data_IF_877052901792
#
_entry.id   IF_877052901792
#
_cell.length_a   1.000
_cell.length_b   1.000
_cell.length_c   1.000
_cell.angle_alpha   90.00
_cell.angle_beta   90.00
_cell.angle_gamma   90.00
#
_symmetry.space_group_name_H-M   'P 1'
#
loop_
_entity.id
_entity.type
_entity.pdbx_description
1 polymer ?
#
# COMPACT_ATOMS: atom_id res chain seq x y z
N UNK A 1 21.56 -26.69 15.02
CA UNK A 1 21.90 -26.30 16.36
C UNK A 1 20.88 -25.41 16.16
N UNK A 2 19.80 -25.35 17.61
CA UNK A 2 18.83 -23.96 18.13
C UNK A 2 20.15 -23.37 18.79
N UNK A 3 20.19 -22.21 18.06
CA UNK A 3 20.26 -21.05 18.96
C UNK A 3 19.93 -20.42 19.98
N UNK A 4 20.04 -21.50 20.79
CA UNK A 4 18.82 -21.04 22.37
C UNK A 4 18.91 -19.66 22.66
N UNK A 5 17.77 -19.41 22.83
CA UNK A 5 17.23 -18.19 23.76
C UNK A 5 18.12 -16.95 24.46
N UNK A 6 19.30 -18.01 24.94
CA UNK A 6 20.66 -17.21 25.70
C UNK A 6 21.62 -16.53 24.85
N UNK A 7 21.56 -16.80 23.32
CA UNK A 7 22.76 -16.42 22.63
C UNK A 7 22.09 -15.76 21.27
N UNK A 8 21.03 -15.14 21.81
CA UNK A 8 20.43 -14.50 20.29
C UNK A 8 21.15 -13.38 19.68
N UNK A 9 22.05 -13.01 19.69
CA UNK A 9 23.24 -12.00 19.07
C UNK A 9 23.38 -12.96 18.28
N UNK A 10 23.93 -14.35 18.09
CA UNK A 10 24.03 -15.19 17.34
C UNK A 10 23.20 -15.31 16.26
N UNK A 11 22.09 -15.40 16.23
CA UNK A 11 20.69 -15.82 15.66
C UNK A 11 20.46 -14.62 14.98
N UNK A 12 20.37 -13.21 14.91
CA UNK A 12 20.48 -12.17 14.73
C UNK A 12 20.87 -11.13 14.65
N UNK A 13 21.13 -10.43 13.18
CA UNK A 13 21.66 -9.32 13.15
C UNK A 13 21.27 -8.24 13.22
N UNK A 14 21.32 -7.79 14.30
CA UNK A 14 20.70 -5.96 14.60
C UNK A 14 21.42 -4.84 14.39
N UNK A 15 22.11 -4.84 13.16
CA UNK A 15 23.21 -3.70 13.12
C UNK A 15 22.83 -2.30 13.40
N UNK A 16 21.71 -1.83 13.13
CA UNK A 16 20.98 -0.01 13.07
C UNK A 16 20.82 0.42 14.65
N UNK A 17 21.08 1.72 14.37
CA UNK A 17 20.35 2.69 15.24
C UNK A 17 18.97 2.02 15.53
N UNK A 18 18.29 2.16 15.06
CA UNK A 18 16.60 1.36 14.95
C UNK A 18 16.12 0.37 15.83
N UNK A 19 17.42 -0.10 15.71
CA UNK A 19 17.47 -1.91 17.08
C UNK A 19 17.74 -1.82 17.74
N UNK A 20 18.27 -0.62 18.42
CA UNK A 20 18.28 -0.34 19.71
C UNK A 20 17.37 -0.76 21.14
N UNK A 21 16.42 -0.64 20.33
CA UNK A 21 15.26 -0.90 21.88
C UNK A 21 14.48 -2.38 21.54
N UNK A 22 15.10 -3.51 20.63
CA UNK A 22 15.03 -4.42 20.57
C UNK A 22 16.36 -5.31 21.29
N UNK A 23 17.39 -4.80 21.02
CA UNK A 23 18.56 -5.01 21.81
C UNK A 23 18.52 -5.14 23.15
N UNK A 24 17.85 -3.72 24.17
CA UNK A 24 17.57 -3.73 25.40
C UNK A 24 16.50 -4.42 25.76
N UNK A 25 15.72 -4.86 25.11
CA UNK A 25 14.54 -5.25 25.35
C UNK A 25 15.07 -7.14 25.64
N UNK A 26 16.07 -7.65 24.56
CA UNK A 26 16.14 -8.44 24.83
C UNK A 26 17.02 -9.18 25.85
N UNK A 27 17.94 -7.88 25.95
CA UNK A 27 19.02 -7.75 27.43
C UNK A 27 18.00 -7.85 28.79
N UNK A 28 16.96 -7.12 28.88
CA UNK A 28 15.81 -7.08 29.61
C UNK A 28 15.66 -8.32 30.25
N UNK A 29 14.90 -9.06 29.08
CA UNK A 29 14.60 -10.13 29.09
C UNK A 29 15.47 -11.46 29.57
N UNK A 30 16.91 -11.53 28.96
CA UNK A 30 17.54 -12.12 29.55
C UNK A 30 17.90 -11.85 30.93
N UNK A 31 18.02 -11.04 31.48
CA UNK A 31 18.51 -10.37 32.73
C UNK A 31 17.05 -10.62 34.19
N UNK A 32 16.28 -10.86 33.66
CA UNK A 32 14.98 -10.88 34.00
C UNK A 32 14.08 -11.56 34.34
N UNK A 33 13.84 -12.36 33.20
CA UNK A 33 13.27 -13.50 33.14
C UNK A 33 13.77 -14.52 32.41
N UNK A 34 14.91 -14.94 33.05
CA UNK A 34 15.72 -15.88 32.31
C UNK A 34 15.73 -15.86 30.62
N UNK A 35 15.66 -14.95 29.83
CA UNK A 35 15.68 -15.53 28.23
C UNK A 35 14.31 -15.90 27.91
N UNK A 36 13.11 -15.70 28.63
CA UNK A 36 12.04 -16.37 27.53
C UNK A 36 10.60 -15.88 28.64
N UNK A 37 9.36 -15.90 27.92
CA UNK A 37 8.58 -15.66 28.82
C UNK A 37 7.68 -16.92 29.19
N UNK A 38 7.40 -16.60 30.81
CA UNK A 38 6.75 -17.42 31.58
C UNK A 38 5.29 -17.74 31.07
N UNK A 39 4.53 -18.60 29.76
CA UNK A 39 3.35 -18.02 29.56
C UNK A 39 2.42 -18.68 30.33
N UNK A 40 2.66 -19.27 31.02
CA UNK A 40 2.14 -19.85 32.26
C UNK A 40 1.50 -21.42 31.88
N UNK A 41 0.55 -21.91 32.39
CA UNK A 41 -0.62 -23.08 32.06
C UNK A 41 -1.44 -22.95 31.28
N UNK A 42 -2.00 -21.77 30.87
CA UNK A 42 -3.67 -21.75 30.25
C UNK A 42 -3.39 -21.21 28.67
N UNK A 43 -2.11 -20.61 28.37
CA UNK A 43 -2.24 -21.05 26.60
C UNK A 43 -1.92 -22.37 25.76
N UNK A 44 -2.59 -22.77 25.32
CA UNK A 44 -3.01 -24.11 24.09
C UNK A 44 -1.75 -24.06 22.99
N UNK A 45 -1.64 -22.79 22.59
CA UNK A 45 -0.08 -22.25 21.91
C UNK A 45 -1.48 -22.57 20.32
N UNK A 46 -2.50 -22.49 20.51
CA UNK A 46 -3.74 -22.20 19.24
C UNK A 46 -3.86 -20.79 18.99
N UNK A 47 -3.33 -20.36 17.94
CA UNK A 47 -3.43 -18.84 17.34
C UNK A 47 -4.66 -19.00 16.93
N UNK A 48 -5.23 -17.50 17.28
CA UNK A 48 -6.37 -17.58 16.19
C UNK A 48 -6.56 -17.33 14.47
N UNK A 49 -7.46 -17.88 13.83
CA UNK A 49 -7.54 -17.66 12.65
C UNK A 49 -6.76 -16.64 11.70
N UNK A 50 -5.74 -16.47 11.39
CA UNK A 50 -4.99 -15.21 10.68
C UNK A 50 -6.01 -14.86 9.68
N UNK A 51 -6.06 -13.23 9.85
CA UNK A 51 -6.95 -12.34 9.36
C UNK A 51 -6.20 -12.40 7.72
N UNK A 52 -7.31 -11.69 7.45
CA UNK A 52 -7.33 -12.17 5.67
C UNK A 52 -6.22 -10.89 4.89
N UNK A 53 -5.47 -11.02 4.46
CA UNK A 53 -3.95 -10.47 3.70
C UNK A 53 -4.83 -9.48 4.02
N UNK A 54 -5.97 -8.35 3.32
CA UNK A 54 -5.91 -7.30 3.13
C UNK A 54 -6.37 -6.20 4.04
N UNK A 55 -7.26 -6.95 5.08
CA UNK A 55 -7.08 -6.51 6.44
C UNK A 55 -5.63 -5.97 7.04
N UNK A 56 -4.71 -7.22 7.25
CA UNK A 56 -3.57 -6.88 7.89
C UNK A 56 -2.44 -6.39 7.42
N UNK A 57 -2.47 -5.82 6.19
CA UNK A 57 -1.41 -5.11 5.14
C UNK A 57 -2.53 -3.51 4.62
N UNK A 58 -3.71 -3.65 5.02
CA UNK A 58 -4.39 -2.25 5.04
C UNK A 58 -3.69 -1.20 5.81
N UNK A 59 -3.15 -0.05 4.20
CA UNK A 59 -2.20 0.89 4.47
C UNK A 59 -3.21 2.03 4.83
N UNK A 60 -4.57 1.96 4.18
CA UNK A 60 -5.02 3.00 4.12
C UNK A 60 -5.33 3.48 5.57
N UNK A 61 -6.21 2.98 6.63
CA UNK A 61 -6.58 2.90 7.83
C UNK A 61 -5.52 3.00 8.57
N UNK A 62 -4.21 2.56 8.93
CA UNK A 62 -3.06 2.03 9.57
C UNK A 62 -2.29 3.40 9.16
N UNK A 63 -1.67 3.80 8.21
CA UNK A 63 -1.15 4.85 8.04
C UNK A 63 -1.57 6.03 7.00
N UNK A 64 -1.91 6.10 5.91
CA UNK A 64 -2.53 7.52 4.95
C UNK A 64 -3.23 8.05 5.61
N UNK A 65 -4.92 7.68 6.56
CA UNK A 65 -5.54 8.76 6.89
C UNK A 65 -4.79 9.36 8.23
N UNK A 66 -3.69 8.83 8.69
CA UNK A 66 -3.02 9.17 9.78
C UNK A 66 -1.48 10.25 9.45
N UNK A 67 -1.12 10.38 8.09
CA UNK A 67 -0.21 11.07 7.64
C UNK A 67 -0.76 11.81 6.76
N UNK A 68 0.12 13.12 6.84
CA UNK A 68 -0.47 14.49 6.24
C UNK A 68 -0.05 14.11 4.38
N UNK A 69 0.92 13.85 4.62
CA UNK A 69 2.09 13.70 3.27
C UNK A 69 1.24 13.32 2.50
N UNK A 70 1.20 11.53 2.89
CA UNK A 70 0.28 10.73 2.15
C UNK A 70 -1.51 10.89 1.96
N UNK A 71 -1.47 11.32 2.89
CA UNK A 71 -3.13 11.69 3.03
C UNK A 71 -3.81 12.39 1.75
N UNK A 72 -2.25 14.26 1.71
CA UNK A 72 -2.50 14.46 0.63
C UNK A 72 -2.10 14.14 -0.90
N UNK A 73 -0.99 13.51 -0.73
CA UNK A 73 -0.91 12.41 -2.03
C UNK A 73 -2.70 11.83 -2.42
N UNK A 74 -2.68 11.16 -1.80
CA UNK A 74 -4.15 10.65 -2.16
C UNK A 74 -5.09 11.26 -2.68
N UNK A 75 -5.88 11.97 -1.83
CA UNK A 75 -6.61 13.24 -2.53
C UNK A 75 -6.30 13.77 -3.92
N UNK A 76 -4.95 14.13 -3.88
CA UNK A 76 -4.81 15.09 -5.16
C UNK A 76 -5.18 13.79 -6.21
N UNK A 77 -4.02 12.33 -6.31
CA UNK A 77 -4.23 11.33 -6.96
C UNK A 77 -5.66 11.35 -7.09
N UNK A 78 -6.65 11.00 -6.51
CA UNK A 78 -8.23 11.03 -6.56
C UNK A 78 -8.64 12.01 -7.33
N UNK A 79 -8.49 13.08 -7.30
CA UNK A 79 -8.76 14.43 -7.65
C UNK A 79 -8.38 14.41 -9.13
N UNK A 80 -6.90 14.32 -9.21
CA UNK A 80 -6.56 14.08 -10.78
C UNK A 80 -7.38 12.93 -11.45
N UNK A 81 -7.11 11.76 -11.02
CA UNK A 81 -8.53 10.52 -11.43
C UNK A 81 -9.94 10.58 -12.06
N UNK A 82 -10.11 11.51 -11.18
CA UNK A 82 -11.80 11.80 -11.52
C UNK A 82 -11.44 13.26 -12.85
N UNK A 83 -11.22 14.06 -12.39
CA UNK A 83 -10.82 14.70 -13.94
C UNK A 83 -10.53 14.35 -14.81
N UNK A 84 -9.77 13.30 -15.13
CA UNK A 84 -9.25 12.61 -16.31
C UNK A 84 -10.65 11.78 -16.40
N UNK A 85 -11.58 11.25 -16.11
CA UNK A 85 -12.81 10.50 -16.40
C UNK A 85 -13.34 11.76 -16.62
N UNK A 86 -13.91 13.14 -16.08
CA UNK A 86 -14.61 13.71 -16.79
C UNK A 86 -14.19 14.53 -17.39
N UNK A 87 -12.91 14.85 -18.15
CA UNK A 87 -12.50 15.29 -19.54
C UNK A 87 -13.16 14.31 -20.48
N UNK A 88 -12.67 12.69 -20.38
CA UNK A 88 -12.95 11.78 -21.39
C UNK A 88 -14.68 11.89 -22.02
N UNK A 89 -15.28 11.76 -20.30
CA UNK A 89 -17.19 11.45 -20.92
C UNK A 89 -17.13 12.60 -21.55
N UNK A 90 -16.99 13.81 -21.17
CA UNK A 90 -17.03 15.53 -21.32
C UNK A 90 -16.67 15.33 -23.14
N UNK A 91 -15.60 14.94 -23.65
CA UNK A 91 -15.23 14.68 -24.99
C UNK A 91 -15.48 14.11 -26.31
N UNK A 92 -16.02 13.09 -25.33
CA UNK A 92 -17.17 12.01 -26.31
C UNK A 92 -18.68 12.55 -26.22
N UNK A 93 -19.08 13.42 -25.47
CA UNK A 93 -19.88 13.92 -25.97
C UNK A 93 -20.31 15.00 -26.48
N UNK A 94 -18.74 15.93 -26.44
CA UNK A 94 -18.74 16.94 -27.46
C UNK A 94 -18.19 16.57 -29.06
N UNK A 95 -17.70 15.35 -28.90
CA UNK A 95 -17.30 14.24 -30.71
C UNK A 95 -18.38 14.05 -31.14
N UNK A 96 -19.45 13.46 -30.41
CA UNK A 96 -20.88 13.01 -30.77
C UNK A 96 -21.95 14.01 -30.96
N UNK A 97 -22.33 14.97 -30.28
CA UNK A 97 -22.79 15.99 -30.53
C UNK A 97 -22.64 16.89 -31.59
N UNK A 98 -21.03 17.20 -32.51
CA UNK A 98 -20.58 18.20 -33.30
C UNK A 98 -20.85 17.16 -34.42
N UNK A 99 -21.52 18.19 -35.47
CA UNK A 99 -21.78 17.77 -36.93
C UNK A 99 -20.99 17.61 -37.63
N UNK A 100 -20.68 17.02 -39.09
CA UNK A 100 -19.17 16.72 -39.97
C UNK A 100 -18.95 18.14 -40.30
N UNK A 101 -18.31 18.63 -40.53
CA UNK A 101 -17.77 20.05 -40.85
C UNK A 101 -17.72 21.15 -39.66
N UNK A 102 -18.11 21.34 -38.69
CA UNK A 102 -17.77 21.94 -37.72
C UNK A 102 -16.54 22.06 -36.89
N UNK A 103 -15.51 20.86 -37.39
CA UNK A 103 -14.34 21.13 -36.73
C UNK A 103 -13.63 20.39 -37.45
N UNK A 104 -12.27 20.72 -37.78
CA UNK A 104 -11.41 19.91 -38.59
C UNK A 104 -10.89 18.38 -38.24
N UNK A 105 -10.85 17.88 -39.20
CA UNK A 105 -10.79 16.02 -39.10
C UNK A 105 -9.67 15.85 -37.84
N UNK A 106 -8.71 16.67 -38.06
CA UNK A 106 -7.35 16.94 -37.02
C UNK A 106 -7.99 17.00 -35.68
N UNK A 107 -8.53 18.24 -35.76
CA UNK A 107 -8.75 18.36 -34.46
C UNK A 107 -9.98 17.45 -33.70
N UNK A 108 -10.94 16.45 -34.29
CA UNK A 108 -11.56 15.74 -34.35
C UNK A 108 -10.78 14.04 -33.61
N UNK A 109 -9.80 14.26 -34.12
CA UNK A 109 -8.67 12.76 -34.28
C UNK A 109 -8.09 13.33 -33.17
N UNK A 110 -7.09 14.38 -32.81
CA UNK A 110 -6.57 14.67 -31.55
C UNK A 110 -7.60 15.05 -30.20
N UNK A 111 -8.97 14.58 -30.47
CA UNK A 111 -9.66 14.95 -29.12
C UNK A 111 -9.64 13.82 -29.00
N UNK A 112 -10.38 12.80 -29.87
CA UNK A 112 -10.70 11.20 -29.27
C UNK A 112 -9.32 10.48 -29.10
N UNK A 113 -8.66 10.84 -29.61
CA UNK A 113 -7.13 10.22 -29.05
C UNK A 113 -6.68 11.08 -27.48
N UNK A 114 -6.17 12.16 -27.00
CA UNK A 114 -7.36 12.37 -25.68
C UNK A 114 -7.78 11.96 -24.81
N UNK A 115 -9.19 11.62 -25.20
CA UNK A 115 -10.66 10.85 -24.73
C UNK A 115 -9.54 10.06 -24.35
N UNK A 116 -9.07 9.26 -25.19
CA UNK A 116 -8.46 7.53 -24.64
C UNK A 116 -7.30 7.39 -24.26
N UNK A 117 -6.40 8.10 -24.15
CA UNK A 117 -5.06 8.27 -23.35
C UNK A 117 -5.94 9.10 -21.79
N UNK A 118 -6.57 9.93 -21.38
CA UNK A 118 -7.19 10.31 -20.16
C UNK A 118 -8.08 9.03 -19.90
N UNK A 119 -8.78 8.35 -20.52
CA UNK A 119 -9.73 7.08 -19.65
C UNK A 119 -8.98 6.14 -19.37
N UNK A 120 -8.10 5.51 -19.87
CA UNK A 120 -6.52 4.82 -19.82
C UNK A 120 -5.65 5.36 -18.50
N UNK A 121 -5.82 6.31 -18.75
CA UNK A 121 -4.76 7.04 -17.51
C UNK A 121 -5.08 6.96 -16.28
N UNK A 122 -7.06 7.25 -16.40
CA UNK A 122 -7.66 7.15 -15.19
C UNK A 122 -7.53 5.67 -14.36
N UNK A 123 -7.53 4.90 -15.53
CA UNK A 123 -7.68 3.49 -14.91
C UNK A 123 -6.38 2.79 -14.58
N UNK A 124 -5.08 3.21 -14.66
CA UNK A 124 -3.79 2.63 -14.65
C UNK A 124 -3.66 3.76 -13.26
N UNK A 125 -4.24 5.08 -13.00
CA UNK A 125 -4.24 5.90 -12.13
C UNK A 125 -4.77 5.58 -10.55
N UNK A 126 -6.10 4.63 -11.03
CA UNK A 126 -7.10 3.59 -10.03
C UNK A 126 -6.22 2.69 -9.60
N UNK A 127 -5.48 1.91 -10.30
CA UNK A 127 -4.73 0.48 -9.85
C UNK A 127 -3.70 1.39 -9.11
N UNK A 128 -2.93 2.26 -9.77
CA UNK A 128 -1.48 2.92 -8.88
C UNK A 128 -2.30 3.45 -7.36
N UNK A 129 -3.56 4.18 -7.18
CA UNK A 129 -3.84 4.40 -6.10
C UNK A 129 -3.97 3.62 -4.98
N UNK A 130 -4.73 2.32 -5.85
CA UNK A 130 -4.79 1.21 -5.08
C UNK A 130 -4.21 0.21 -4.39
N UNK A 131 -2.58 0.08 -5.18
CA UNK A 131 -1.49 -0.51 -5.23
C UNK A 131 -0.46 -0.07 -4.19
N UNK A 132 -0.42 1.50 -3.51
CA UNK A 132 0.07 1.85 -3.08
C UNK A 132 -0.52 2.44 -1.94
N UNK A 133 -1.31 3.24 -1.69
CA UNK A 133 -2.60 3.32 -0.49
C UNK A 133 -3.30 2.33 0.00
N UNK A 134 -3.69 1.55 -0.89
CA UNK A 134 -4.84 0.68 0.39
C UNK A 134 -4.29 -0.79 0.86
N UNK A 135 -3.39 -1.64 0.00
CA UNK A 135 -3.12 -2.94 -0.20
C UNK A 135 -1.39 -2.97 -1.23
N UNK A 136 -0.57 -3.87 -0.47
CA UNK A 136 0.18 -3.99 -1.16
C UNK A 136 0.53 -5.67 -0.48
N UNK A 137 0.53 -6.83 -1.61
CA UNK A 137 0.85 -7.92 -1.28
C UNK A 137 2.74 -7.54 -1.71
N UNK A 138 3.33 -8.59 -0.25
CA UNK A 138 4.51 -8.77 0.23
C UNK A 138 4.32 -10.29 0.39
N UNK A 139 5.30 -11.28 -1.18
CA UNK A 139 5.37 -12.78 -0.73
C UNK A 139 7.00 -12.07 -0.06
N UNK A 140 6.68 -12.99 1.30
CA UNK A 140 8.25 -12.85 1.63
C UNK A 140 8.00 -14.21 1.87
N UNK A 141 7.74 -15.30 1.50
CA UNK A 141 8.20 -16.68 0.79
C UNK A 141 8.14 -16.81 -0.36
N UNK A 142 9.52 -16.17 -1.27
CA UNK A 142 10.22 -17.40 -2.03
C UNK A 142 11.54 -18.27 -1.68
N UNK A 143 10.99 -19.28 -1.24
CA UNK A 143 11.91 -20.30 -0.88
C UNK A 143 12.26 -20.94 -2.61
#
# INVERSE_FOLDING_TARGET
MDLGHSNWQKAYFVPSKADANVVAFRKWLKKYAGGQFDWGTKVNGSLQPTRPREQLLDRYWSHVVHCSSCSGAYKGFNALKISLQVFSVASVAIIAATKPGMISVAARNTLATATILCFVGSKWLSHFIYKNFHFHDYNHAFK
#
